data_IF_897409156808
#
_entry.id   IF_897409156808
#
_cell.length_a   1.000
_cell.length_b   1.000
_cell.length_c   1.000
_cell.angle_alpha   90.00
_cell.angle_beta   90.00
_cell.angle_gamma   90.00
#
_symmetry.space_group_name_H-M   'P 1'
#
loop_
_entity.id
_entity.type
_entity.pdbx_description
1 polymer ?
#
# COMPACT_ATOMS: atom_id res chain seq x y z
N UNK A 1 -9.30 14.73 -37.32
CA UNK A 1 -10.89 14.38 -36.44
C UNK A 1 -10.90 12.78 -36.08
N UNK A 2 -11.33 12.05 -37.49
CA UNK A 2 -11.48 10.52 -36.34
C UNK A 2 -10.65 10.05 -35.79
N UNK A 3 -9.30 10.13 -35.89
CA UNK A 3 -8.08 9.44 -35.85
C UNK A 3 -7.48 10.20 -34.20
N UNK A 4 -8.06 11.75 -34.33
CA UNK A 4 -8.03 12.39 -32.64
C UNK A 4 -8.95 11.86 -32.08
N UNK A 5 -10.12 11.62 -32.15
CA UNK A 5 -11.48 10.93 -31.10
C UNK A 5 -10.80 9.68 -30.84
N UNK A 6 -10.23 8.41 -31.42
CA UNK A 6 -9.72 7.70 -31.78
C UNK A 6 -8.70 7.72 -30.38
N UNK A 7 -7.75 8.31 -30.60
CA UNK A 7 -6.68 8.19 -29.49
C UNK A 7 -6.91 9.18 -27.96
N UNK A 8 -8.25 10.03 -28.32
CA UNK A 8 -8.57 10.74 -27.22
C UNK A 8 -9.82 9.37 -26.28
N UNK A 9 -9.77 8.67 -27.57
CA UNK A 9 -10.92 7.60 -26.58
C UNK A 9 -10.14 6.00 -26.11
N UNK A 10 -9.23 5.78 -26.92
CA UNK A 10 -8.19 4.85 -26.57
C UNK A 10 -7.21 5.53 -25.50
N UNK A 11 -6.99 6.93 -25.31
CA UNK A 11 -6.03 7.49 -24.10
C UNK A 11 -7.21 7.28 -22.69
N UNK A 12 -8.15 7.56 -22.65
CA UNK A 12 -9.38 7.21 -22.03
C UNK A 12 -9.22 5.71 -21.70
N UNK A 13 -9.08 4.63 -22.53
CA UNK A 13 -8.86 3.60 -21.97
C UNK A 13 -7.70 2.81 -21.39
N UNK A 14 -6.54 3.53 -21.37
CA UNK A 14 -5.38 3.29 -20.97
C UNK A 14 -5.17 3.32 -19.51
N UNK A 15 -6.23 3.51 -18.46
CA UNK A 15 -6.19 3.84 -17.15
C UNK A 15 -7.67 2.48 -16.41
N UNK A 16 -7.75 1.61 -17.82
CA UNK A 16 -9.33 0.77 -17.36
C UNK A 16 -8.65 -0.31 -16.68
N UNK A 17 -9.32 -0.23 -15.09
CA UNK A 17 -8.81 -1.81 -14.27
C UNK A 17 -9.03 -2.76 -15.11
N UNK A 18 -9.00 -3.94 -14.52
CA UNK A 18 -9.78 -5.15 -14.74
C UNK A 18 -10.71 -5.29 -13.39
N UNK A 19 -11.90 -5.08 -13.78
CA UNK A 19 -12.82 -5.62 -12.92
C UNK A 19 -12.93 -6.65 -12.10
N UNK A 20 -12.43 -7.74 -12.45
CA UNK A 20 -12.34 -8.75 -12.11
C UNK A 20 -11.46 -8.94 -10.67
N UNK A 21 -10.07 -8.07 -10.73
CA UNK A 21 -9.15 -7.93 -9.87
C UNK A 21 -9.78 -7.10 -8.60
N UNK A 22 -9.42 -8.01 -7.45
CA UNK A 22 -10.04 -7.48 -6.02
C UNK A 22 -8.72 -6.82 -5.70
N UNK A 23 -7.73 -6.58 -6.46
CA UNK A 23 -6.53 -5.45 -5.83
C UNK A 23 -6.30 -4.17 -6.67
N UNK A 24 -7.13 -4.37 -7.72
CA UNK A 24 -7.14 -3.08 -8.64
C UNK A 24 -7.27 -1.84 -7.44
N UNK A 25 -6.39 -0.61 -7.99
CA UNK A 25 -6.00 0.56 -7.38
C UNK A 25 -6.88 0.98 -6.83
N UNK A 26 -8.29 1.10 -7.54
CA UNK A 26 -9.69 1.84 -6.71
C UNK A 26 -9.85 1.21 -5.87
N UNK A 27 -10.28 -0.25 -5.63
CA UNK A 27 -10.63 -0.98 -4.63
C UNK A 27 -9.62 -1.08 -3.59
N UNK A 28 -8.11 -0.86 -3.83
CA UNK A 28 -7.33 -0.87 -2.54
C UNK A 28 -7.15 1.03 -2.06
N UNK A 29 -7.73 1.64 -2.75
CA UNK A 29 -8.53 3.07 -2.68
C UNK A 29 -9.22 3.34 -1.40
N UNK A 30 -10.46 2.11 -1.72
CA UNK A 30 -11.86 2.03 -1.12
C UNK A 30 -10.88 1.52 0.07
N UNK A 31 -10.83 0.59 0.58
CA UNK A 31 -10.28 -0.08 1.32
C UNK A 31 -9.62 0.76 2.43
N UNK A 32 -8.17 1.59 1.63
CA UNK A 32 -7.94 2.62 2.44
C UNK A 32 -8.55 3.63 3.05
N UNK A 33 -9.65 4.54 2.09
CA UNK A 33 -10.87 5.05 2.64
C UNK A 33 -11.83 4.49 4.03
N UNK A 34 -12.24 3.54 3.99
CA UNK A 34 -12.83 2.68 4.96
C UNK A 34 -11.88 2.80 6.37
N UNK A 35 -10.73 2.08 5.52
CA UNK A 35 -9.81 1.89 7.19
C UNK A 35 -9.68 3.12 7.63
N UNK A 36 -9.33 4.34 7.03
CA UNK A 36 -9.13 5.95 7.53
C UNK A 36 -10.40 6.55 8.31
N UNK A 37 -11.65 6.42 7.48
CA UNK A 37 -12.97 7.34 7.44
C UNK A 37 -13.54 5.83 9.08
N UNK A 38 -14.06 4.87 8.88
CA UNK A 38 -14.77 3.69 10.13
C UNK A 38 -13.98 3.19 10.52
N UNK A 39 -13.24 2.74 10.48
CA UNK A 39 -12.10 1.60 11.29
C UNK A 39 -11.57 2.21 11.91
N UNK A 40 -10.80 3.38 12.15
CA UNK A 40 -9.99 4.17 12.80
C UNK A 40 -11.07 5.02 13.65
N UNK A 41 -12.35 5.30 13.19
CA UNK A 41 -13.21 5.89 13.79
C UNK A 41 -13.87 5.19 15.63
N UNK A 42 -14.28 3.55 14.66
CA UNK A 42 -14.37 2.80 15.84
C UNK A 42 -13.45 2.51 16.37
N UNK A 43 -12.22 2.15 16.41
CA UNK A 43 -10.68 2.16 17.10
C UNK A 43 -10.91 3.23 18.56
N UNK A 44 -10.94 4.52 17.85
CA UNK A 44 -11.40 5.83 18.67
C UNK A 44 -11.79 6.23 19.69
N UNK A 45 -13.38 5.87 19.26
CA UNK A 45 -14.67 5.46 19.73
C UNK A 45 -14.83 4.21 21.01
N UNK A 46 -14.21 3.30 20.91
CA UNK A 46 -13.92 2.24 21.88
C UNK A 46 -13.49 2.71 23.17
N UNK A 47 -14.43 2.02 23.95
CA UNK A 47 -14.27 2.33 25.35
C UNK A 47 -12.98 1.76 25.74
N UNK A 48 -12.65 0.10 25.05
CA UNK A 48 -11.67 -0.37 25.48
C UNK A 48 -10.18 0.02 24.92
N UNK A 49 -10.07 1.26 24.21
CA UNK A 49 -8.64 1.81 23.78
C UNK A 49 -9.12 3.54 23.87
N UNK A 50 -8.98 3.89 24.46
CA UNK A 50 -8.71 5.35 24.52
C UNK A 50 -7.24 5.83 23.81
N UNK A 51 -7.45 5.46 22.83
CA UNK A 51 -6.30 5.66 21.60
C UNK A 51 -6.48 7.73 21.36
N UNK A 52 -5.46 8.09 22.12
CA UNK A 52 -5.56 9.71 21.48
C UNK A 52 -4.80 9.90 19.93
N UNK A 53 -5.44 10.83 19.27
CA UNK A 53 -5.16 10.94 17.73
C UNK A 53 -3.66 10.93 17.64
N UNK A 54 -2.88 11.47 18.30
CA UNK A 54 -1.34 11.72 18.34
C UNK A 54 -0.25 10.31 18.35
N UNK A 55 -1.25 9.81 19.54
CA UNK A 55 -0.34 8.39 19.58
C UNK A 55 -0.80 7.44 18.25
N UNK A 56 -2.05 7.27 18.17
CA UNK A 56 -2.55 6.39 16.93
C UNK A 56 -1.97 7.34 15.53
N UNK A 57 -1.72 8.37 14.97
CA UNK A 57 -0.76 8.84 13.96
C UNK A 57 0.18 8.26 14.16
N UNK A 58 0.92 8.20 15.34
CA UNK A 58 2.15 8.49 15.40
C UNK A 58 2.37 6.49 15.03
N UNK A 59 1.47 5.97 15.83
CA UNK A 59 1.70 4.40 15.17
C UNK A 59 1.48 3.97 14.58
N UNK A 60 0.68 4.75 13.29
CA UNK A 60 0.21 4.51 11.73
C UNK A 60 1.90 4.57 11.17
N UNK A 61 2.16 5.74 11.31
CA UNK A 61 3.37 6.38 10.88
C UNK A 61 4.53 5.20 11.11
N UNK A 62 4.81 4.52 12.30
CA UNK A 62 5.79 3.56 12.30
C UNK A 62 5.75 2.28 11.79
N UNK A 63 4.15 2.07 11.78
CA UNK A 63 3.54 0.73 10.70
C UNK A 63 3.87 0.85 9.27
N UNK A 64 3.61 2.38 8.80
CA UNK A 64 4.02 2.90 7.10
C UNK A 64 5.39 3.16 6.82
N UNK A 65 6.17 3.23 7.73
CA UNK A 65 7.67 2.61 7.25
C UNK A 65 8.66 1.08 7.82
N UNK A 66 7.81 0.97 8.37
CA UNK A 66 8.13 -0.72 8.43
C UNK A 66 7.53 -1.36 7.27
N UNK A 67 6.34 -1.11 6.48
CA UNK A 67 6.01 -1.44 5.16
C UNK A 67 6.66 -1.34 4.92
N UNK A 68 7.22 0.29 4.10
CA UNK A 68 8.13 0.02 3.24
C UNK A 68 9.42 -0.50 3.27
N UNK A 69 10.09 -0.24 4.78
CA UNK A 69 11.23 -1.30 4.94
C UNK A 69 11.23 -2.67 4.41
N UNK A 70 9.89 -3.36 4.53
CA UNK A 70 9.52 -5.02 4.26
C UNK A 70 10.16 -5.00 2.88
N UNK A 71 8.92 -4.16 2.50
CA UNK A 71 8.79 -4.85 0.49
C UNK A 71 10.04 -3.83 -0.09
N UNK A 72 11.22 -3.02 0.46
CA UNK A 72 12.52 -2.68 0.26
C UNK A 72 13.06 -3.72 0.02
N UNK A 73 13.47 -4.69 1.31
CA UNK A 73 14.38 -5.38 2.03
C UNK A 73 13.89 -6.98 1.03
N UNK A 74 12.75 -6.96 1.02
CA UNK A 74 12.39 -8.27 -0.01
C UNK A 74 12.59 -8.47 -1.08
N UNK A 75 12.24 -6.94 -1.61
CA UNK A 75 12.98 -6.44 -2.98
C UNK A 75 13.98 -6.71 -3.35
N UNK A 76 14.72 -6.69 -2.45
CA UNK A 76 16.45 -6.25 -2.66
C UNK A 76 16.96 -7.94 -2.55
N UNK A 77 16.19 -8.35 -1.59
CA UNK A 77 16.88 -9.68 -1.45
C UNK A 77 16.36 -10.80 -2.78
N UNK A 78 15.15 -10.12 -3.14
CA UNK A 78 14.74 -11.24 -4.63
C UNK A 78 15.91 -10.78 -5.64
N UNK A 79 16.06 -9.35 -6.06
CA UNK A 79 16.78 -9.12 -6.71
C UNK A 79 18.65 -9.29 -6.40
N UNK A 80 19.09 -9.94 -5.60
CA UNK A 80 20.25 -10.53 -4.92
C UNK A 80 20.06 -11.72 -5.07
N UNK A 81 18.91 -12.36 -4.91
CA UNK A 81 19.22 -13.97 -5.36
C UNK A 81 19.36 -14.22 -7.36
N UNK A 82 18.51 -13.19 -7.76
CA UNK A 82 18.02 -13.47 -9.43
C UNK A 82 19.75 -12.84 -9.73
N UNK A 83 20.85 -12.57 -9.17
CA UNK A 83 22.53 -11.40 -9.58
C UNK A 83 21.82 -10.52 -10.62
N UNK A 84 20.47 -9.58 -10.04
CA UNK A 84 20.19 -8.39 -10.69
C UNK A 84 20.91 -7.45 -9.71
N UNK A 85 21.58 -6.47 -10.37
CA UNK A 85 22.53 -5.15 -8.88
C UNK A 85 21.00 -4.50 -8.76
N UNK A 86 21.07 -4.05 -7.21
CA UNK A 86 20.14 -2.85 -7.00
C UNK A 86 20.81 -1.72 -7.82
N UNK A 87 19.95 -0.96 -8.21
CA UNK A 87 19.63 0.62 -8.94
C UNK A 87 20.80 1.30 -9.16
N UNK A 88 21.91 1.56 -9.69
CA UNK A 88 22.57 2.60 -9.86
C UNK A 88 21.89 3.88 -11.32
N UNK A 89 21.08 4.14 -11.23
CA UNK A 89 20.03 5.58 -12.09
C UNK A 89 20.05 5.18 -13.51
N UNK A 90 20.10 3.74 -14.32
CA UNK A 90 19.29 3.47 -15.70
C UNK A 90 18.60 2.34 -15.40
N UNK A 91 17.26 2.56 -14.97
CA UNK A 91 16.43 1.72 -15.48
C UNK A 91 15.63 1.64 -17.01
N UNK A 92 16.55 0.70 -17.32
CA UNK A 92 16.29 -0.50 -17.98
C UNK A 92 14.66 -0.99 -18.37
N UNK A 93 13.69 -0.96 -19.66
CA UNK A 93 12.61 -1.44 -19.83
C UNK A 93 12.98 -2.95 -19.16
N UNK A 94 13.63 -3.63 -19.56
CA UNK A 94 13.65 -5.36 -18.77
C UNK A 94 13.98 -5.17 -17.10
N UNK A 95 14.21 -3.80 -17.13
CA UNK A 95 13.99 -3.92 -15.04
C UNK A 95 12.89 -3.33 -14.73
N UNK A 96 12.27 -2.88 -15.34
CA UNK A 96 10.88 -2.27 -15.43
C UNK A 96 9.86 -3.62 -15.22
N UNK A 97 10.31 -4.39 -16.36
CA UNK A 97 9.35 -5.45 -16.16
C UNK A 97 9.91 -6.93 -15.00
N UNK A 98 10.96 -6.92 -14.78
CA UNK A 98 11.29 -7.62 -13.71
C UNK A 98 10.51 -6.93 -12.15
N UNK A 99 10.89 -5.56 -12.00
CA UNK A 99 10.36 -5.15 -10.85
C UNK A 99 8.34 -5.24 -11.14
N UNK A 100 7.81 -5.36 -12.10
CA UNK A 100 6.25 -5.59 -12.24
C UNK A 100 6.02 -6.62 -11.72
N UNK A 101 6.82 -7.64 -12.25
CA UNK A 101 7.05 -8.95 -11.44
C UNK A 101 6.80 -9.62 -10.04
N UNK A 102 7.58 -8.64 -9.35
CA UNK A 102 7.96 -8.65 -7.96
C UNK A 102 7.09 -8.07 -7.34
N UNK A 103 6.27 -6.91 -7.99
CA UNK A 103 5.05 -6.10 -7.10
C UNK A 103 4.08 -7.25 -7.57
N UNK A 104 3.71 -8.02 -8.57
CA UNK A 104 2.33 -8.97 -8.74
C UNK A 104 3.03 -9.99 -7.98
N UNK A 105 4.19 -10.66 -7.59
CA UNK A 105 3.91 -11.88 -6.82
C UNK A 105 4.52 -11.09 -5.09
N UNK A 106 4.13 -10.42 -5.02
CA UNK A 106 3.78 -9.61 -3.34
C UNK A 106 2.48 -9.58 -3.58
N UNK A 107 1.93 -8.75 -4.81
CA UNK A 107 0.05 -8.62 -4.48
C UNK A 107 -0.40 -9.93 -3.76
N UNK A 108 0.05 -10.64 -5.03
CA UNK A 108 -0.47 -11.84 -4.74
C UNK A 108 -0.60 -12.51 -3.48
N UNK A 109 0.37 -12.83 -3.18
CA UNK A 109 1.02 -13.43 -1.55
C UNK A 109 0.37 -12.68 -0.07
N UNK A 110 0.28 -11.56 -0.59
CA UNK A 110 0.15 -10.07 0.73
C UNK A 110 -1.61 -10.87 0.39
N UNK A 111 -2.54 -10.91 -0.70
CA UNK A 111 -3.93 -11.22 -0.57
C UNK A 111 -3.94 -12.58 -0.06
N UNK A 112 -3.38 -13.55 -0.79
CA UNK A 112 -3.95 -14.71 -0.02
C UNK A 112 -3.28 -15.26 1.52
N UNK A 113 -2.58 -14.67 1.92
CA UNK A 113 -1.47 -14.66 3.29
C UNK A 113 -2.66 -13.82 4.03
N UNK A 114 -3.19 -14.35 5.16
CA UNK A 114 -3.83 -13.45 5.80
C UNK A 114 -3.84 -13.61 7.72
N UNK A 115 -2.43 -13.80 8.11
CA UNK A 115 -1.88 -12.89 9.25
C UNK A 115 -0.02 -12.65 9.13
N UNK A 116 0.62 -14.24 9.23
CA UNK A 116 1.87 -13.96 9.58
C UNK A 116 2.56 -13.19 9.08
N UNK A 117 2.58 -13.05 7.85
CA UNK A 117 3.28 -12.04 7.09
C UNK A 117 3.20 -10.76 7.28
N UNK A 118 1.90 -10.35 7.99
CA UNK A 118 1.48 -8.35 8.15
C UNK A 118 1.94 -8.44 9.82
N UNK A 119 1.98 -9.54 10.89
CA UNK A 119 2.04 -9.98 11.97
C UNK A 119 3.40 -9.57 12.70
N UNK A 120 4.85 -10.06 11.43
CA UNK A 120 5.87 -10.21 11.62
C UNK A 120 6.22 -8.53 11.28
N UNK A 121 5.81 -7.74 10.09
CA UNK A 121 5.60 -6.40 9.86
C UNK A 121 5.20 -5.56 11.49
N UNK A 122 3.71 -5.81 11.68
CA UNK A 122 2.83 -5.37 12.93
C UNK A 122 4.18 -5.17 14.82
N UNK A 123 4.58 -6.98 14.50
CA UNK A 123 5.34 -7.23 15.92
C UNK A 123 6.48 -5.93 15.72
N UNK A 124 7.59 -5.47 14.39
CA UNK A 124 8.59 -4.82 14.53
C UNK A 124 8.08 -2.99 14.78
N UNK A 125 7.18 -2.94 14.19
CA UNK A 125 6.59 -1.77 14.16
C UNK A 125 5.94 -1.05 15.57
N UNK A 126 4.96 -1.74 16.34
CA UNK A 126 4.20 -1.52 17.50
C UNK A 126 4.69 -2.61 18.59
N UNK A 127 5.11 -2.13 19.60
CA UNK A 127 5.04 -2.33 20.73
C UNK A 127 3.60 -3.25 21.06
N UNK A 128 3.59 -4.39 21.35
CA UNK A 128 2.42 -5.25 21.65
C UNK A 128 1.33 -4.15 21.94
N UNK A 129 0.09 -4.61 20.57
CA UNK A 129 -1.20 -4.07 20.58
C UNK A 129 -1.78 -4.52 21.94
N UNK A 130 -2.10 -2.88 22.66
CA UNK A 130 -3.02 -3.59 23.90
C UNK A 130 -4.25 -4.21 24.02
N UNK A 131 -4.93 -4.29 23.06
CA UNK A 131 -6.33 -5.16 23.04
C UNK A 131 -6.66 -5.83 21.51
N UNK A 132 -7.52 -6.54 21.40
CA UNK A 132 -7.78 -7.47 20.13
C UNK A 132 -8.34 -5.71 18.92
N UNK A 133 -8.78 -5.46 19.36
CA UNK A 133 -9.43 -4.25 18.49
C UNK A 133 -8.26 -3.75 17.57
N UNK A 134 -7.13 -3.37 18.88
CA UNK A 134 -5.98 -2.30 18.23
C UNK A 134 -5.01 -3.52 17.43
N UNK A 135 -4.90 -4.66 17.31
CA UNK A 135 -4.58 -5.94 16.86
C UNK A 135 -4.87 -5.54 15.53
N UNK A 136 -6.84 -5.81 15.57
CA UNK A 136 -7.20 -5.91 14.30
C UNK A 136 -6.57 -4.78 13.31
N UNK A 137 -6.71 -3.65 13.93
CA UNK A 137 -6.86 -2.58 12.71
C UNK A 137 -5.06 -1.94 12.64
N UNK A 138 -4.41 -2.26 13.23
CA UNK A 138 -2.88 -2.37 13.13
C UNK A 138 -2.56 -3.41 11.76
N UNK A 139 -3.55 -4.75 11.89
CA UNK A 139 -3.07 -5.93 10.69
C UNK A 139 -3.83 -5.80 9.76
N UNK A 140 -5.12 -4.78 9.73
CA UNK A 140 -5.76 -4.17 8.33
C UNK A 140 -5.25 -3.11 7.99
N UNK A 141 -4.62 -2.15 8.38
CA UNK A 141 -3.71 -1.05 8.76
C UNK A 141 -2.26 -1.14 7.43
N UNK A 142 -1.70 -2.38 8.24
CA UNK A 142 -0.25 -2.89 7.31
C UNK A 142 -0.90 -3.42 6.04
N UNK A 143 -2.03 -4.37 5.86
CA UNK A 143 -2.23 -4.87 4.65
C UNK A 143 -2.43 -4.08 3.64
N UNK A 144 -3.30 -2.89 3.80
CA UNK A 144 -3.80 -2.11 3.20
C UNK A 144 -2.94 -1.20 2.68
N UNK A 145 -1.82 -0.87 3.38
CA UNK A 145 -0.84 0.09 3.28
C UNK A 145 0.19 -0.37 1.70
N UNK A 146 0.30 -1.78 1.81
CA UNK A 146 1.74 -2.85 1.41
C UNK A 146 0.58 -2.76 0.09
N UNK A 147 -0.80 -3.14 0.52
CA UNK A 147 -1.25 -3.17 -1.36
C UNK A 147 -1.37 -2.30 -1.48
N UNK A 148 -1.09 -0.72 -1.51
CA UNK A 148 -0.96 0.48 -1.84
C UNK A 148 0.43 0.84 -2.77
N UNK A 149 1.20 0.55 -1.63
CA UNK A 149 3.00 0.13 -2.33
C UNK A 149 2.80 -0.57 -3.38
N UNK A 150 2.17 -1.65 -3.31
CA UNK A 150 2.48 -2.59 -4.42
C UNK A 150 1.85 -2.19 -6.16
N UNK A 151 1.02 -1.10 -5.91
CA UNK A 151 0.17 -0.43 -6.84
C UNK A 151 1.20 -0.30 -8.02
N UNK A 152 0.90 0.11 -9.64
CA UNK A 152 1.72 0.62 -10.14
C UNK A 152 1.11 2.03 -11.21
N UNK A 153 1.63 3.02 -11.09
CA UNK A 153 2.84 3.19 -10.11
C UNK A 153 2.10 3.04 -8.11
N UNK A 154 3.63 3.13 -7.72
CA UNK A 154 3.16 2.47 -6.37
C UNK A 154 2.51 3.73 -5.85
N UNK A 155 1.69 3.86 -4.58
CA UNK A 155 1.07 5.08 -4.20
C UNK A 155 1.26 4.98 -2.51
N UNK A 156 2.11 6.18 -2.52
CA UNK A 156 2.27 6.58 -1.09
C UNK A 156 1.37 7.36 -0.21
N UNK A 157 0.65 6.54 0.63
CA UNK A 157 -0.19 7.26 1.03
C UNK A 157 -0.06 8.33 2.41
N UNK A 158 -0.33 9.63 2.77
CA UNK A 158 0.01 10.53 3.98
C UNK A 158 -1.17 9.64 5.27
N UNK A 159 -0.90 9.19 6.23
CA UNK A 159 -2.30 9.34 7.42
C UNK A 159 -2.75 10.60 7.69
N UNK A 160 -3.69 10.93 7.09
CA UNK A 160 -4.61 12.45 7.51
C UNK A 160 -5.83 11.82 7.83
N UNK A 161 -6.50 12.04 9.32
CA UNK A 161 -8.01 11.37 9.44
C UNK A 161 -9.38 12.34 9.12
N UNK A 162 -8.25 13.79 9.09
CA UNK A 162 -9.11 14.79 8.76
C UNK A 162 -9.52 15.08 7.30
N UNK A 163 -10.61 14.04 6.51
CA UNK A 163 -11.03 13.86 5.52
C UNK A 163 -10.62 14.74 4.01
N UNK A 164 -9.34 15.16 4.28
CA UNK A 164 -8.90 15.95 2.73
C UNK A 164 -9.55 14.68 1.18
N UNK A 165 -10.10 15.56 1.00
CA UNK A 165 -10.60 14.96 -0.36
C UNK A 165 -9.11 14.50 -1.36
N UNK A 166 -8.89 13.13 -1.64
CA UNK A 166 -8.29 12.38 -2.45
C UNK A 166 -6.98 13.06 -3.27
N UNK A 167 -6.28 14.32 -2.53
CA UNK A 167 -5.28 15.08 -3.24
C UNK A 167 -4.28 14.98 -2.63
N UNK A 168 -4.09 14.57 -1.72
CA UNK A 168 -2.90 14.13 -1.01
C UNK A 168 -2.08 13.19 -1.47
N UNK A 169 -2.85 12.21 -2.52
CA UNK A 169 -1.81 10.86 -3.09
C UNK A 169 -0.82 11.40 -3.93
N UNK A 170 0.36 11.71 -3.61
CA UNK A 170 1.24 11.73 -4.53
C UNK A 170 1.69 10.77 -5.34
N UNK A 171 1.32 10.36 -6.55
CA UNK A 171 1.43 9.76 -7.32
C UNK A 171 3.82 9.74 -7.27
N UNK A 172 4.24 9.26 -6.91
CA UNK A 172 5.63 8.75 -7.29
C UNK A 172 6.27 8.89 -8.84
N UNK A 173 5.75 9.69 -9.58
CA UNK A 173 6.71 9.93 -10.77
C UNK A 173 8.12 10.02 -10.97
N UNK A 174 9.00 9.10 -10.75
CA UNK A 174 10.08 9.27 -11.34
C UNK A 174 10.17 9.85 -12.18
N UNK A 175 11.27 10.69 -11.84
CA UNK A 175 11.76 11.73 -13.51
C UNK A 175 12.61 10.64 -13.76
#
# INVERSE_FOLDING_TARGET
>A
RNKELLSKAMGMHRHSEDLNDPLRLSAVLQMYEMLRLHDWEKLRTSTASYLSYKTGSSIIKKLFDACEKDIEQRTTNILKVLDIPPSNDAMTNSKQGVMQEIRNLFRHSYYQNHSEFYSKIVMQAVTEPRNALQRQFTLQCCRIYCLLLLQDPPVKAVWNPLGSPVQDLEHVDMK
#
